data_IF_766973581886
#
_entry.id   IF_766973581886
#
_cell.length_a   1.000
_cell.length_b   1.000
_cell.length_c   1.000
_cell.angle_alpha   90.00
_cell.angle_beta   90.00
_cell.angle_gamma   90.00
#
_symmetry.space_group_name_H-M   'P 1'
#
loop_
_entity.id
_entity.type
_entity.pdbx_description
1 polymer ?
#
# COMPACT_ATOMS: atom_id res chain seq x y z
N UNK A 1 48.71 -8.46 79.70
CA UNK A 1 47.46 -8.04 80.61
C UNK A 1 46.39 -7.35 79.76
N UNK A 2 45.31 -7.57 79.18
CA UNK A 2 44.12 -7.64 79.91
C UNK A 2 43.27 -5.90 79.83
N UNK A 3 42.23 -5.96 79.73
CA UNK A 3 41.20 -7.16 78.73
C UNK A 3 39.84 -5.63 79.26
N UNK A 4 38.84 -6.32 77.93
CA UNK A 4 37.25 -5.77 77.93
C UNK A 4 36.81 -4.08 78.03
N UNK A 5 36.19 -4.22 76.76
CA UNK A 5 34.76 -4.54 76.44
C UNK A 5 33.70 -3.42 76.80
N UNK A 6 32.89 -2.76 75.97
CA UNK A 6 31.50 -2.84 76.10
C UNK A 6 30.96 -2.36 74.59
N UNK A 7 30.02 -3.31 74.49
CA UNK A 7 29.16 -3.59 73.53
C UNK A 7 27.45 -2.77 72.76
N UNK A 8 27.79 -2.46 71.47
CA UNK A 8 26.08 -2.85 71.21
C UNK A 8 25.22 -1.36 70.88
N UNK A 9 25.51 -0.35 70.41
CA UNK A 9 23.76 -0.58 69.55
C UNK A 9 23.49 -0.69 68.25
N UNK A 10 23.34 -1.85 67.88
CA UNK A 10 22.43 -1.59 66.52
C UNK A 10 21.25 -0.21 66.15
N UNK A 11 21.65 0.01 65.23
CA UNK A 11 20.50 0.43 64.33
C UNK A 11 20.49 0.07 63.11
N UNK A 12 19.82 -0.05 62.47
CA UNK A 12 19.16 -0.93 60.55
C UNK A 12 19.11 0.32 60.01
N UNK A 13 19.89 0.47 58.89
CA UNK A 13 19.91 0.95 57.66
C UNK A 13 19.73 0.19 56.64
N UNK A 14 18.85 0.32 55.62
CA UNK A 14 18.37 -0.78 54.70
C UNK A 14 19.37 -0.76 53.58
N UNK A 15 19.64 -1.79 52.86
CA UNK A 15 19.90 -1.88 51.74
C UNK A 15 19.47 -0.92 50.75
N UNK A 16 20.54 0.09 50.26
CA UNK A 16 20.32 0.69 49.24
C UNK A 16 21.78 -0.44 48.00
N UNK A 17 20.57 -1.41 47.54
CA UNK A 17 21.30 -1.84 46.04
C UNK A 17 21.66 -0.34 45.65
N UNK A 18 23.24 -0.25 44.99
CA UNK A 18 23.36 0.48 44.08
C UNK A 18 22.58 0.10 42.91
N UNK A 19 22.17 1.38 42.26
CA UNK A 19 21.52 1.01 40.86
C UNK A 19 22.95 1.24 39.82
N UNK A 20 23.40 -0.42 39.86
CA UNK A 20 24.33 -0.26 38.58
C UNK A 20 23.87 0.19 37.41
N UNK A 21 24.56 1.61 37.44
CA UNK A 21 23.91 2.41 36.32
C UNK A 21 24.45 1.17 34.71
N UNK A 22 23.60 0.77 33.96
CA UNK A 22 23.59 -0.57 33.44
C UNK A 22 24.56 0.53 31.93
N UNK A 23 25.73 0.35 31.50
CA UNK A 23 26.21 1.04 30.86
C UNK A 23 26.08 1.20 29.67
N UNK A 24 25.64 1.96 28.08
CA UNK A 24 25.71 1.46 26.92
C UNK A 24 27.21 0.69 26.52
N UNK A 25 28.00 0.45 25.75
CA UNK A 25 29.28 -0.38 25.99
C UNK A 25 29.82 0.41 24.63
N UNK A 26 30.74 1.39 24.85
CA UNK A 26 31.44 1.59 23.90
C UNK A 26 32.27 0.65 22.52
N UNK A 27 31.54 1.05 21.30
CA UNK A 27 32.34 -0.28 20.14
C UNK A 27 32.93 0.14 19.16
N UNK A 28 34.07 -0.38 19.06
CA UNK A 28 34.79 0.45 17.82
C UNK A 28 35.43 -1.08 17.15
N UNK A 29 35.96 -0.93 16.06
CA UNK A 29 35.95 -2.05 15.26
C UNK A 29 37.50 -2.76 16.10
N UNK A 30 38.43 -2.15 16.70
CA UNK A 30 39.21 -3.40 17.53
C UNK A 30 38.66 -3.70 18.84
N UNK A 31 37.55 -3.46 19.49
CA UNK A 31 37.43 -4.07 20.50
C UNK A 31 35.82 -5.01 19.97
N UNK A 32 35.77 -4.58 19.22
CA UNK A 32 34.01 -5.20 18.70
C UNK A 32 33.89 -6.82 19.21
N UNK A 33 35.27 -7.65 19.02
CA UNK A 33 35.50 -9.06 19.20
C UNK A 33 35.53 -9.26 21.09
N UNK A 34 35.61 -8.22 21.49
CA UNK A 34 35.44 -8.44 22.81
C UNK A 34 34.34 -8.08 23.78
N UNK A 35 33.81 -7.22 23.14
CA UNK A 35 32.78 -6.36 23.17
C UNK A 35 31.57 -7.60 23.28
N UNK A 36 32.10 -8.68 22.28
CA UNK A 36 30.77 -9.25 21.73
C UNK A 36 30.86 -10.60 22.33
N UNK A 37 32.11 -10.68 23.32
CA UNK A 37 32.35 -11.73 24.07
C UNK A 37 31.44 -11.44 25.30
N UNK A 38 32.06 -10.35 25.75
CA UNK A 38 31.38 -9.66 26.97
C UNK A 38 29.55 -10.02 27.58
N UNK A 39 29.55 -9.37 26.47
CA UNK A 39 27.43 -9.26 26.15
C UNK A 39 27.00 -10.67 25.61
N UNK A 40 27.53 -11.67 25.51
CA UNK A 40 27.20 -13.49 25.37
C UNK A 40 27.44 -13.81 26.97
N UNK A 41 27.95 -13.65 27.96
CA UNK A 41 27.99 -14.50 28.97
C UNK A 41 27.10 -12.95 30.09
N UNK A 42 26.81 -12.13 29.87
CA UNK A 42 25.83 -10.99 30.48
C UNK A 42 24.47 -10.91 29.70
N UNK A 43 23.19 -11.12 30.15
CA UNK A 43 21.98 -11.10 29.41
C UNK A 43 21.63 -9.89 29.63
N UNK A 44 21.38 -8.93 30.91
CA UNK A 44 21.48 -7.76 30.97
C UNK A 44 22.26 -6.68 30.19
N UNK A 45 23.22 -7.15 30.02
CA UNK A 45 24.56 -6.24 28.81
C UNK A 45 23.81 -6.62 27.39
N UNK A 46 23.43 -7.80 27.04
CA UNK A 46 22.98 -8.25 25.92
C UNK A 46 21.67 -7.18 25.76
N UNK A 47 20.84 -7.54 26.40
CA UNK A 47 19.99 -6.72 25.96
C UNK A 47 19.50 -5.39 25.86
N UNK A 48 20.75 -4.97 26.74
CA UNK A 48 20.39 -3.35 26.42
C UNK A 48 21.16 -2.75 24.83
N UNK A 49 22.14 -3.40 24.69
CA UNK A 49 23.38 -3.38 24.03
C UNK A 49 23.36 -3.91 22.90
N UNK A 50 22.89 -5.05 22.45
CA UNK A 50 22.76 -5.75 21.54
C UNK A 50 22.28 -4.96 19.86
N UNK A 51 21.14 -4.38 19.67
CA UNK A 51 20.38 -3.74 18.75
C UNK A 51 21.51 -2.56 17.96
N UNK A 52 22.64 -2.23 18.81
CA UNK A 52 23.58 -0.89 18.90
C UNK A 52 24.69 -1.70 18.08
N UNK A 53 25.10 -2.65 18.81
CA UNK A 53 26.19 -3.43 17.92
C UNK A 53 25.61 -4.35 17.14
N UNK A 54 24.35 -4.29 16.61
CA UNK A 54 24.41 -5.48 15.28
C UNK A 54 24.37 -4.42 14.56
N UNK A 55 23.75 -2.83 14.61
CA UNK A 55 23.71 -1.40 14.06
C UNK A 55 25.29 -1.19 13.32
N UNK A 56 26.30 -1.00 14.42
CA UNK A 56 27.71 -1.07 14.41
C UNK A 56 28.17 -2.22 13.31
N UNK A 57 27.92 -3.19 13.81
CA UNK A 57 27.99 -4.58 12.92
C UNK A 57 27.87 -3.86 11.27
N UNK A 58 26.97 -3.73 10.74
CA UNK A 58 26.16 -3.35 9.48
C UNK A 58 26.92 -2.06 8.46
N UNK A 59 27.46 -1.20 9.61
CA UNK A 59 27.89 -0.18 9.27
C UNK A 59 29.06 0.10 9.18
N UNK A 60 29.94 -0.51 9.83
CA UNK A 60 31.14 -1.20 9.71
C UNK A 60 31.63 -2.07 8.52
N UNK A 61 31.14 -3.03 8.74
CA UNK A 61 31.49 -4.33 7.93
C UNK A 61 30.72 -4.24 6.44
N UNK A 62 31.34 -4.67 5.45
CA UNK A 62 30.48 -4.39 4.06
C UNK A 62 30.67 -6.34 3.77
N UNK A 63 31.38 -6.51 3.56
CA UNK A 63 31.76 -8.09 3.43
C UNK A 63 31.33 -9.10 3.78
N UNK A 64 29.86 -9.64 3.75
CA UNK A 64 29.55 -10.74 4.31
C UNK A 64 29.48 -11.99 5.24
N UNK A 65 31.48 -12.13 4.33
CA UNK A 65 32.26 -12.97 5.48
C UNK A 65 32.63 -12.74 7.25
N UNK A 66 32.91 -11.93 6.85
CA UNK A 66 33.01 -10.49 7.63
C UNK A 66 32.07 -10.05 9.20
N UNK A 67 30.92 -9.86 8.57
CA UNK A 67 29.42 -9.81 9.57
C UNK A 67 29.65 -11.51 9.79
N UNK A 68 29.57 -12.25 9.32
CA UNK A 68 29.17 -13.00 9.64
C UNK A 68 30.16 -13.84 11.21
N UNK A 69 31.50 -13.89 10.59
CA UNK A 69 32.54 -14.00 11.47
C UNK A 69 31.99 -13.18 13.04
N UNK A 70 31.69 -11.92 12.61
CA UNK A 70 31.47 -11.19 14.30
C UNK A 70 30.22 -11.62 14.98
N UNK A 71 29.22 -12.04 13.85
CA UNK A 71 27.60 -12.79 14.89
C UNK A 71 28.56 -13.87 15.24
N UNK A 72 29.09 -14.64 13.96
CA UNK A 72 29.20 -16.06 15.05
C UNK A 72 29.77 -16.17 16.56
N UNK A 73 30.41 -14.95 16.71
CA UNK A 73 30.85 -15.30 18.36
C UNK A 73 29.57 -15.09 19.25
N UNK A 74 28.40 -14.46 18.52
CA UNK A 74 27.43 -14.31 19.79
C UNK A 74 26.87 -15.79 19.68
N UNK A 75 26.48 -16.27 18.91
CA UNK A 75 26.22 -17.99 18.38
C UNK A 75 27.28 -19.04 18.38
N UNK A 76 27.04 -19.74 19.12
CA UNK A 76 28.03 -20.23 18.79
C UNK A 76 27.61 -22.12 18.29
N UNK A 77 28.37 -22.39 16.72
CA UNK A 77 28.32 -23.41 15.86
C UNK A 77 27.17 -24.36 15.79
N UNK A 78 26.19 -24.03 14.73
CA UNK A 78 25.39 -24.63 14.06
C UNK A 78 24.23 -24.24 12.59
N UNK A 79 25.47 -23.94 12.14
CA UNK A 79 25.04 -23.05 10.40
C UNK A 79 25.69 -24.14 9.53
N UNK A 80 25.70 -25.15 9.21
CA UNK A 80 25.91 -26.51 8.83
C UNK A 80 24.91 -26.83 7.29
N UNK A 81 25.93 -26.18 6.32
CA UNK A 81 24.45 -26.13 5.15
C UNK A 81 23.95 -25.06 4.49
N UNK A 82 24.07 -23.80 4.90
CA UNK A 82 23.18 -22.98 4.99
C UNK A 82 24.36 -21.76 4.07
N UNK A 83 24.01 -20.75 2.96
CA UNK A 83 24.77 -20.26 2.40
C UNK A 83 25.42 -19.02 3.46
N UNK A 84 26.41 -18.24 3.41
CA UNK A 84 26.86 -16.80 3.90
C UNK A 84 25.56 -16.07 5.00
N UNK A 85 24.60 -15.68 3.76
CA UNK A 85 23.69 -14.62 3.97
C UNK A 85 22.44 -15.27 4.87
N UNK A 86 21.91 -16.17 4.71
CA UNK A 86 21.16 -17.30 5.07
C UNK A 86 21.57 -17.49 6.92
N UNK A 87 22.73 -17.74 6.69
CA UNK A 87 24.05 -18.16 7.73
C UNK A 87 23.62 -16.44 8.74
N UNK A 88 23.84 -15.44 8.34
CA UNK A 88 23.73 -14.18 8.63
C UNK A 88 22.25 -14.22 9.25
N UNK A 89 21.28 -14.42 8.57
CA UNK A 89 20.08 -14.19 8.91
C UNK A 89 19.24 -14.48 9.88
N UNK A 90 19.72 -16.22 10.01
CA UNK A 90 19.16 -17.36 11.31
C UNK A 90 19.88 -16.25 12.36
N UNK A 91 21.09 -16.28 12.25
CA UNK A 91 21.68 -15.74 13.68
C UNK A 91 21.12 -14.31 14.06
N UNK A 92 20.67 -13.47 13.81
CA UNK A 92 20.30 -12.54 14.05
C UNK A 92 18.54 -12.41 14.14
N UNK A 93 17.72 -13.66 13.90
CA UNK A 93 16.61 -13.56 14.03
C UNK A 93 16.54 -14.54 15.39
N UNK A 94 17.49 -15.60 15.30
CA UNK A 94 17.90 -16.56 17.46
C UNK A 94 18.06 -14.93 18.18
N UNK A 95 19.44 -14.15 18.25
CA UNK A 95 19.56 -12.92 18.74
C UNK A 95 18.97 -11.62 18.99
N UNK A 96 17.40 -11.91 17.76
CA UNK A 96 16.48 -10.98 18.10
C UNK A 96 15.20 -11.76 18.61
N UNK A 97 15.41 -12.53 18.95
CA UNK A 97 14.13 -13.84 20.00
C UNK A 97 13.03 -14.12 18.94
N UNK A 98 13.26 -13.83 17.82
CA UNK A 98 12.23 -14.19 16.93
C UNK A 98 11.40 -15.47 17.20
N UNK A 99 9.97 -15.57 17.27
CA UNK A 99 9.60 -17.42 17.86
C UNK A 99 9.85 -18.14 16.09
N UNK A 100 10.99 -18.98 16.68
CA UNK A 100 10.95 -19.71 15.47
C UNK A 100 10.41 -21.17 15.17
N UNK A 101 9.29 -20.77 14.03
CA UNK A 101 8.58 -22.16 13.52
C UNK A 101 9.23 -22.89 11.91
N UNK A 102 9.64 -21.44 11.74
CA UNK A 102 10.50 -22.07 9.62
C UNK A 102 11.20 -20.22 9.29
N UNK A 103 12.40 -21.01 9.06
CA UNK A 103 13.53 -19.83 8.70
C UNK A 103 12.41 -18.77 7.97
N UNK A 104 12.15 -19.42 6.51
CA UNK A 104 11.45 -18.17 5.57
C UNK A 104 10.47 -17.36 6.53
N UNK A 105 9.11 -18.47 7.77
CA UNK A 105 8.34 -17.34 8.07
C UNK A 105 9.02 -16.46 8.99
N UNK A 106 9.98 -16.21 9.57
CA UNK A 106 10.49 -15.62 10.48
C UNK A 106 11.24 -14.59 10.11
N UNK A 107 11.89 -14.92 8.69
CA UNK A 107 11.87 -13.57 7.37
C UNK A 107 11.17 -12.71 7.37
N UNK A 108 9.80 -13.13 7.03
CA UNK A 108 8.71 -12.53 7.02
C UNK A 108 8.22 -11.67 8.07
N UNK A 109 8.61 -12.14 9.28
CA UNK A 109 8.24 -11.79 10.56
C UNK A 109 8.60 -10.54 10.77
N UNK A 110 10.08 -10.58 10.73
CA UNK A 110 10.65 -9.74 10.18
C UNK A 110 10.46 -8.49 9.83
N UNK A 111 9.69 -8.43 8.46
CA UNK A 111 9.75 -7.46 7.63
C UNK A 111 9.00 -6.90 7.82
N UNK A 112 7.50 -7.53 8.81
CA UNK A 112 6.45 -6.90 9.28
C UNK A 112 6.51 -6.04 10.60
N UNK A 113 7.55 -5.97 10.94
CA UNK A 113 8.10 -5.43 12.22
C UNK A 113 8.55 -3.68 12.16
N UNK A 114 8.15 -2.91 12.92
CA UNK A 114 8.64 -1.43 12.87
C UNK A 114 9.92 -0.64 13.17
N UNK A 115 10.55 -1.47 13.71
CA UNK A 115 11.74 -0.77 14.49
C UNK A 115 12.81 -0.52 13.37
N UNK A 116 13.43 0.31 13.49
CA UNK A 116 14.77 1.08 12.69
C UNK A 116 15.21 -0.34 12.15
N UNK A 117 16.13 -1.18 12.70
CA UNK A 117 17.06 -2.46 12.43
C UNK A 117 16.42 -3.28 11.83
N UNK A 118 15.01 -3.88 12.21
CA UNK A 118 14.47 -4.57 11.12
C UNK A 118 14.45 -3.86 10.04
N UNK A 119 14.19 -2.98 9.84
CA UNK A 119 14.58 -2.30 8.21
C UNK A 119 15.88 -2.15 7.44
N UNK A 120 16.82 -2.57 8.11
CA UNK A 120 18.04 -2.46 8.11
C UNK A 120 18.21 -3.68 7.51
N UNK A 121 17.83 -4.85 8.27
CA UNK A 121 18.28 -5.93 8.22
C UNK A 121 17.84 -6.61 7.04
N UNK A 122 16.29 -6.44 6.90
CA UNK A 122 15.81 -7.18 6.00
C UNK A 122 15.89 -6.35 4.63
N UNK A 123 15.77 -5.27 4.29
CA UNK A 123 16.57 -4.61 2.96
C UNK A 123 18.43 -5.00 2.91
N UNK A 124 19.13 -5.47 3.57
CA UNK A 124 20.09 -5.87 3.59
C UNK A 124 20.46 -7.20 3.20
N UNK A 125 19.24 -7.98 3.69
CA UNK A 125 19.04 -9.64 3.13
C UNK A 125 18.84 -9.71 2.07
N UNK A 126 17.07 -8.70 1.59
CA UNK A 126 17.09 -8.95 0.23
C UNK A 126 17.78 -8.54 -0.97
N UNK A 127 18.83 -7.64 -0.55
CA UNK A 127 19.77 -7.38 -1.37
C UNK A 127 21.03 -7.80 -1.78
N UNK A 128 21.28 -8.72 -0.51
CA UNK A 128 22.29 -9.81 -0.70
C UNK A 128 22.53 -11.39 -0.97
N UNK A 129 21.16 -11.74 -0.88
CA UNK A 129 21.06 -13.09 -1.29
C UNK A 129 20.36 -13.38 -2.72
N UNK A 130 20.78 -14.19 -3.37
CA UNK A 130 19.97 -14.43 -4.25
C UNK A 130 18.63 -15.59 -4.48
N UNK A 131 17.81 -15.05 -4.59
CA UNK A 131 16.34 -15.98 -4.61
C UNK A 131 16.30 -16.71 -5.33
N UNK A 132 15.74 -18.16 -5.31
CA UNK A 132 15.42 -18.96 -6.25
C UNK A 132 13.95 -18.53 -6.74
N UNK A 133 13.56 -18.90 -7.62
CA UNK A 133 12.26 -18.75 -8.53
C UNK A 133 10.79 -18.49 -7.31
N UNK A 134 10.79 -19.85 -6.37
CA UNK A 134 9.88 -20.51 -5.58
C UNK A 134 10.35 -19.71 -4.37
N UNK A 135 11.56 -19.27 -4.08
CA UNK A 135 11.47 -18.08 -3.10
C UNK A 135 10.96 -16.74 -3.76
N UNK A 136 11.23 -16.31 -4.54
CA UNK A 136 10.71 -15.24 -5.22
C UNK A 136 9.06 -15.07 -4.56
N UNK A 137 8.59 -15.87 -5.52
CA UNK A 137 7.43 -16.11 -5.46
C UNK A 137 6.85 -16.01 -3.98
N UNK A 138 7.34 -17.16 -2.93
CA UNK A 138 6.74 -16.77 -1.80
C UNK A 138 6.90 -16.05 -0.79
N UNK A 139 8.00 -15.03 -1.04
CA UNK A 139 7.82 -14.00 -0.15
C UNK A 139 7.24 -12.63 -0.79
N UNK A 140 7.34 -12.79 -2.41
CA UNK A 140 6.15 -11.66 -2.36
C UNK A 140 4.59 -11.97 -2.31
N UNK A 141 4.15 -13.16 -2.16
CA UNK A 141 3.21 -12.95 -1.64
C UNK A 141 2.90 -12.86 -0.04
N UNK A 142 4.18 -13.26 0.48
CA UNK A 142 3.42 -13.20 2.26
C UNK A 142 3.31 -11.77 2.26
N UNK A 143 4.51 -10.82 1.90
CA UNK A 143 4.93 -9.70 1.91
C UNK A 143 3.24 -8.61 1.40
N UNK A 144 2.97 -9.40 0.28
CA UNK A 144 1.31 -8.73 0.02
C UNK A 144 0.54 -8.83 0.78
N UNK A 145 0.45 -9.94 1.20
CA UNK A 145 -0.63 -10.47 2.15
C UNK A 145 -0.26 -9.54 3.76
N UNK A 146 0.72 -9.31 4.11
CA UNK A 146 0.81 -7.89 5.04
C UNK A 146 0.61 -6.55 4.54
N UNK A 147 0.98 -6.45 3.43
CA UNK A 147 0.41 -5.11 3.13
C UNK A 147 -1.02 -5.16 2.57
N UNK A 148 -1.52 -5.86 2.65
CA UNK A 148 -3.24 -6.14 2.69
C UNK A 148 -3.75 -6.32 3.61
N UNK A 149 -3.50 -6.54 4.62
CA UNK A 149 -3.57 -7.05 6.34
C UNK A 149 -3.53 -5.25 6.54
N UNK A 150 -2.58 -5.11 6.52
CA UNK A 150 -2.39 -3.88 7.10
C UNK A 150 -2.77 -2.43 6.45
N UNK A 151 -3.16 -2.61 5.28
CA UNK A 151 -4.23 -1.74 4.42
C UNK A 151 -5.78 -2.04 4.62
N UNK A 152 -6.21 -3.12 5.29
CA UNK A 152 -7.64 -3.61 5.28
C UNK A 152 -8.47 -3.29 4.02
N UNK A 153 -7.86 -4.21 2.95
CA UNK A 153 -7.98 -4.66 1.78
C UNK A 153 -7.93 -5.78 1.97
N UNK A 154 -8.95 -6.48 1.11
CA UNK A 154 -9.42 -8.34 0.93
C UNK A 154 -8.23 -8.57 -0.06
N UNK A 155 -7.54 -9.41 0.47
CA UNK A 155 -6.38 -10.23 -0.44
C UNK A 155 -7.08 -10.98 -1.54
N UNK A 156 -6.72 -10.02 -2.82
CA UNK A 156 -7.05 -10.46 -4.09
C UNK A 156 -6.21 -12.49 -4.33
N UNK A 157 -7.16 -13.54 -4.20
CA UNK A 157 -6.71 -15.08 -5.03
C UNK A 157 -7.05 -14.89 -6.04
N UNK A 158 -6.65 -16.09 -6.32
CA UNK A 158 -6.70 -16.49 -8.13
C UNK A 158 -7.81 -17.11 -8.24
N UNK A 159 -9.46 -16.85 -7.03
CA UNK A 159 -10.30 -17.38 -6.83
C UNK A 159 -11.36 -16.18 -7.04
N UNK A 160 -11.61 -15.60 -8.08
CA UNK A 160 -12.79 -15.24 -8.73
C UNK A 160 -12.87 -14.80 -9.95
N UNK A 161 -13.76 -15.96 -10.64
CA UNK A 161 -14.33 -15.73 -11.37
C UNK A 161 -14.53 -14.79 -12.35
N UNK A 162 -14.55 -15.69 -13.61
CA UNK A 162 -15.45 -15.57 -15.08
C UNK A 162 -17.34 -15.52 -14.08
N UNK A 163 -17.17 -13.89 -15.25
CA UNK A 163 -18.63 -13.89 -15.11
C UNK A 163 -19.25 -13.74 -13.86
N UNK A 164 -20.26 -12.89 -13.66
CA UNK A 164 -21.48 -12.59 -13.33
C UNK A 164 -21.66 -10.92 -12.89
N UNK A 165 -23.19 -10.24 -13.86
CA UNK A 165 -23.69 -9.38 -13.06
C UNK A 165 -22.68 -8.07 -12.65
N UNK A 166 -23.44 -7.32 -13.84
CA UNK A 166 -24.43 -6.86 -14.44
C UNK A 166 -26.18 -7.15 -13.73
N UNK A 167 -26.29 -6.59 -12.59
CA UNK A 167 -27.60 -6.55 -12.61
C UNK A 167 -27.97 -5.21 -11.14
N UNK A 168 -28.84 -4.28 -11.71
CA UNK A 168 -29.62 -3.36 -10.73
C UNK A 168 -30.51 -4.72 -9.84
N UNK A 169 -30.84 -4.41 -9.07
CA UNK A 169 -31.92 -4.73 -8.54
C UNK A 169 -31.58 -4.53 -6.99
N UNK A 170 -32.35 -3.36 -6.11
CA UNK A 170 -33.34 -4.18 -5.23
C UNK A 170 -32.71 -4.78 -4.22
N UNK A 171 -32.94 -4.77 -3.03
CA UNK A 171 -33.62 -4.96 -1.59
C UNK A 171 -34.62 -6.13 -1.99
N UNK A 172 -33.78 -7.36 -0.88
CA UNK A 172 -34.86 -8.02 -0.03
C UNK A 172 -33.43 -8.98 0.60
N UNK A 173 -34.40 -8.50 2.50
CA UNK A 173 -33.80 -9.48 3.86
C UNK A 173 -33.69 -11.29 3.00
N UNK A 174 -32.41 -11.40 3.80
CA UNK A 174 -32.88 -12.84 4.19
C UNK A 174 -31.88 -13.16 5.54
N UNK A 175 -32.50 -12.91 6.68
CA UNK A 175 -32.58 -13.71 8.14
C UNK A 175 -31.77 -15.52 7.75
N UNK A 176 -30.64 -15.32 8.09
CA UNK A 176 -30.18 -16.85 8.21
C UNK A 176 -30.44 -17.12 9.94
N UNK A 177 -31.40 -17.88 10.21
CA UNK A 177 -31.67 -18.74 11.05
C UNK A 177 -30.77 -20.07 10.82
N UNK A 178 -30.10 -20.97 11.27
CA UNK A 178 -30.09 -21.64 12.64
C UNK A 178 -31.13 -23.10 11.80
N UNK A 179 -30.72 -23.90 11.53
CA UNK A 179 -30.00 -25.33 12.56
C UNK A 179 -31.13 -25.54 13.34
N UNK A 180 -31.37 -26.79 12.97
CA UNK A 180 -32.28 -28.34 13.26
C UNK A 180 -33.87 -27.98 14.12
N UNK A 181 -34.47 -28.74 13.67
CA UNK A 181 -35.52 -29.63 13.80
C UNK A 181 -34.96 -30.29 15.24
N UNK A 182 -35.82 -29.90 16.12
CA UNK A 182 -36.75 -31.16 16.82
C UNK A 182 -37.48 -30.59 18.16
N UNK A 183 -38.95 -31.15 18.17
CA UNK A 183 -39.62 -31.19 19.46
C UNK A 183 -40.51 -30.03 19.98
N UNK A 184 -41.79 -30.50 19.77
CA UNK A 184 -42.58 -30.23 20.51
C UNK A 184 -43.63 -28.56 20.90
N UNK A 185 -44.87 -28.53 20.43
CA UNK A 185 -46.17 -28.03 20.64
C UNK A 185 -46.21 -27.48 22.21
N UNK A 186 -46.26 -26.83 22.33
CA UNK A 186 -47.87 -26.49 23.22
C UNK A 186 -48.42 -24.83 23.30
N UNK A 187 -49.34 -24.35 23.06
CA UNK A 187 -50.15 -23.20 22.83
C UNK A 187 -50.52 -23.24 24.18
N UNK A 188 -50.53 -21.85 24.58
CA UNK A 188 -51.85 -20.92 25.38
C UNK A 188 -51.48 -19.20 25.26
N UNK A 189 -52.14 -18.41 24.71
CA UNK A 189 -52.96 -17.56 25.19
C UNK A 189 -52.68 -16.86 25.83
N UNK A 190 -52.57 -14.99 25.59
CA UNK A 190 -53.41 -14.52 25.46
C UNK A 190 -53.27 -13.16 25.39
N UNK A 191 -54.42 -12.52 24.32
CA UNK A 191 -54.39 -11.07 23.86
C UNK A 191 -54.01 -9.70 24.56
N UNK A 192 -54.21 -8.78 24.04
CA UNK A 192 -54.11 -7.30 24.33
C UNK A 192 -53.22 -6.24 24.85
N UNK A 193 -52.18 -5.90 23.61
CA UNK A 193 -52.23 -5.00 23.41
C UNK A 193 -51.74 -3.94 22.22
N UNK A 194 -52.45 -4.33 20.84
CA UNK A 194 -51.04 -3.62 20.14
C UNK A 194 -52.19 -1.62 19.76
N UNK A 195 -51.43 -0.97 20.32
CA UNK A 195 -50.79 0.53 20.20
C UNK A 195 -50.19 1.48 21.15
N UNK A 196 -49.67 1.98 20.21
CA UNK A 196 -48.82 3.30 20.88
C UNK A 196 -47.37 2.64 21.76
N UNK A 197 -46.62 2.39 21.46
CA UNK A 197 -45.11 3.11 21.84
C UNK A 197 -44.25 2.61 20.43
N UNK A 198 -43.99 3.59 19.51
CA UNK A 198 -42.68 3.64 18.71
C UNK A 198 -42.46 5.17 19.03
N UNK A 199 -40.98 5.15 19.28
CA UNK A 199 -40.00 6.61 19.56
C UNK A 199 -39.99 6.41 20.99
N UNK A 200 -39.53 5.79 21.47
CA UNK A 200 -38.41 6.45 22.92
C UNK A 200 -37.04 5.98 23.38
N UNK A 201 -36.12 5.71 22.61
CA UNK A 201 -34.88 5.03 23.13
C UNK A 201 -33.90 5.27 22.37
N UNK A 202 -33.84 6.09 21.25
CA UNK A 202 -32.73 6.71 20.60
C UNK A 202 -32.57 8.35 20.40
N UNK A 203 -33.42 8.90 21.17
CA UNK A 203 -33.58 10.07 21.06
C UNK A 203 -32.73 11.15 22.32
N UNK A 204 -32.62 10.30 23.31
CA UNK A 204 -32.24 11.23 24.86
C UNK A 204 -31.21 11.27 24.95
N UNK A 205 -30.06 10.69 24.41
CA UNK A 205 -28.38 10.90 24.21
C UNK A 205 -27.85 11.89 23.39
N UNK A 206 -28.29 12.69 22.65
CA UNK A 206 -28.07 13.13 21.12
C UNK A 206 -28.64 14.92 22.03
N UNK A 207 -29.61 14.69 22.50
CA UNK A 207 -30.16 16.25 22.99
C UNK A 207 -29.89 16.67 24.02
N UNK A 208 -28.96 16.59 24.78
CA UNK A 208 -28.69 16.83 26.05
C UNK A 208 -27.37 17.68 25.60
N UNK A 209 -26.49 16.79 24.66
CA UNK A 209 -25.74 18.06 24.46
C UNK A 209 -25.73 19.35 23.46
N UNK A 210 -26.72 18.90 22.68
CA UNK A 210 -26.97 19.87 21.05
C UNK A 210 -27.62 21.17 21.87
N UNK A 211 -28.46 21.06 22.94
CA UNK A 211 -29.25 21.76 23.43
C UNK A 211 -28.51 23.20 24.42
N UNK A 212 -27.36 23.02 24.69
CA UNK A 212 -26.28 23.91 25.34
C UNK A 212 -25.65 24.87 24.45
N UNK A 213 -26.17 25.08 23.25
CA UNK A 213 -25.28 25.58 21.90
C UNK A 213 -26.21 26.82 21.10
N UNK A 214 -27.21 26.92 21.36
CA UNK A 214 -28.21 27.60 21.28
C UNK A 214 -28.09 28.81 21.38
N UNK A 215 -26.97 29.51 21.48
CA UNK A 215 -26.43 31.18 22.01
C UNK A 215 -26.45 31.52 20.81
N UNK A 216 -26.99 32.91 20.06
CA UNK A 216 -27.22 33.26 19.34
C UNK A 216 -25.74 33.51 18.85
N UNK A 217 -24.88 32.87 17.99
CA UNK A 217 -23.27 33.13 17.05
C UNK A 217 -23.99 33.31 15.43
N UNK A 218 -22.52 34.87 15.59
CA UNK A 218 -23.06 35.24 14.01
C UNK A 218 -22.62 33.88 13.10
N UNK A 219 -23.66 34.13 11.86
CA UNK A 219 -23.73 32.80 10.34
C UNK A 219 -22.66 32.43 10.41
N UNK A 220 -21.40 33.15 10.34
CA UNK A 220 -19.90 33.35 9.77
C UNK A 220 -19.58 31.56 11.04
N UNK A 221 -19.56 31.59 12.26
CA UNK A 221 -18.83 30.58 13.08
C UNK A 221 -19.88 29.28 12.94
N UNK A 222 -21.70 29.62 12.72
CA UNK A 222 -22.15 28.42 12.55
C UNK A 222 -22.11 27.56 11.06
N UNK A 223 -21.49 28.29 9.88
CA UNK A 223 -21.07 27.74 8.69
C UNK A 223 -19.76 26.99 9.00
N UNK A 224 -18.98 27.82 9.32
CA UNK A 224 -17.61 26.78 10.18
C UNK A 224 -17.31 25.45 10.78
N UNK A 225 -18.34 25.67 11.78
CA UNK A 225 -19.10 24.56 12.71
C UNK A 225 -19.53 23.48 11.43
N UNK A 226 -20.91 23.38 11.00
CA UNK A 226 -21.29 23.04 9.77
C UNK A 226 -20.36 22.35 8.92
N UNK A 227 -19.21 22.92 8.24
CA UNK A 227 -18.35 22.28 7.75
C UNK A 227 -17.46 21.34 7.87
N UNK A 228 -16.77 21.78 9.41
CA UNK A 228 -16.66 20.86 10.43
C UNK A 228 -17.13 19.69 10.86
N UNK A 229 -18.41 19.59 10.98
CA UNK A 229 -19.56 18.52 10.93
C UNK A 229 -19.53 17.89 10.00
N UNK A 230 -20.18 18.45 8.71
CA UNK A 230 -20.01 17.77 7.35
C UNK A 230 -18.71 16.92 7.19
N UNK A 231 -17.64 18.20 7.49
CA UNK A 231 -16.11 17.34 6.76
C UNK A 231 -15.75 16.04 7.71
N UNK A 232 -16.44 15.66 9.26
CA UNK A 232 -16.61 14.49 9.98
C UNK A 232 -17.44 13.13 9.60
N UNK A 233 -18.69 14.06 9.02
CA UNK A 233 -19.57 13.17 8.52
C UNK A 233 -19.27 12.39 7.48
N UNK A 234 -18.46 13.38 6.07
CA UNK A 234 -18.08 12.86 4.78
C UNK A 234 -16.56 11.71 4.81
N UNK A 235 -16.08 11.94 5.68
CA UNK A 235 -14.74 11.06 5.92
C UNK A 235 -15.42 9.51 6.66
N UNK A 236 -16.30 9.55 6.60
CA UNK A 236 -16.87 7.93 7.04
C UNK A 236 -17.07 6.60 5.81
N UNK A 237 -15.61 7.10 4.47
CA UNK A 237 -15.46 5.96 3.83
C UNK A 237 -14.25 5.73 4.05
N UNK A 238 -13.89 4.30 4.73
CA UNK A 238 -12.86 3.97 5.05
C UNK A 238 -11.79 4.82 6.27
N UNK A 239 -11.30 4.44 7.41
CA UNK A 239 -10.59 4.47 8.70
C UNK A 239 -8.94 5.22 8.13
N UNK A 240 -8.70 6.21 7.73
CA UNK A 240 -7.94 6.77 6.93
C UNK A 240 -6.34 6.08 8.29
N UNK A 241 -5.73 5.10 6.88
CA UNK A 241 -4.49 4.42 7.79
C UNK A 241 -3.59 5.16 9.09
N UNK A 242 -2.92 4.60 9.80
CA UNK A 242 -2.60 5.44 11.07
C UNK A 242 -1.15 5.40 10.43
N UNK A 243 -0.22 6.69 10.66
CA UNK A 243 1.26 6.82 11.04
C UNK A 243 2.08 5.53 10.89
N UNK A 244 2.15 4.54 11.55
CA UNK A 244 2.15 3.46 11.90
C UNK A 244 2.19 2.18 10.60
N UNK A 245 0.92 2.41 10.30
CA UNK A 245 0.52 1.63 9.19
C UNK A 245 0.90 2.01 7.89
N UNK A 246 1.25 3.42 7.60
CA UNK A 246 1.88 3.90 6.49
C UNK A 246 2.71 3.50 6.38
N UNK A 247 4.26 3.58 7.38
CA UNK A 247 5.19 3.19 8.02
C UNK A 247 5.60 1.63 7.44
N UNK A 248 4.49 1.13 8.03
CA UNK A 248 4.60 -0.53 7.54
C UNK A 248 4.42 -0.80 6.10
N UNK A 249 3.52 -0.51 5.22
CA UNK A 249 3.46 -0.35 4.23
C UNK A 249 4.31 0.18 3.62
N UNK A 250 4.98 1.20 3.83
CA UNK A 250 6.18 1.58 3.09
C UNK A 250 7.19 1.00 2.97
N UNK A 251 7.33 0.20 3.99
CA UNK A 251 8.88 -0.51 4.20
C UNK A 251 8.63 -2.09 3.21
N UNK A 252 7.69 -2.59 3.67
CA UNK A 252 7.36 -4.05 2.67
C UNK A 252 7.27 -3.79 1.12
N UNK A 253 6.67 -1.92 0.63
CA UNK A 253 6.90 -1.89 -0.92
C UNK A 253 8.16 -1.95 -1.22
N UNK A 254 9.07 -0.98 -0.34
CA UNK A 254 10.85 -1.21 -0.52
C UNK A 254 11.28 -2.48 -0.70
N UNK A 255 10.93 -3.75 0.16
CA UNK A 255 11.43 -4.53 0.37
C UNK A 255 10.95 -5.35 -1.16
N UNK A 256 9.51 -5.31 -1.47
CA UNK A 256 9.15 -5.13 -2.81
C UNK A 256 9.71 -5.27 -4.07
N UNK A 257 10.14 -3.61 -4.23
CA UNK A 257 11.12 -3.10 -4.80
C UNK A 257 12.13 -3.80 -4.80
N UNK A 258 13.33 -4.05 -3.77
CA UNK A 258 14.46 -4.51 -3.97
C UNK A 258 14.24 -6.06 -4.90
N UNK A 259 13.42 -6.51 -4.22
CA UNK A 259 13.22 -8.31 -4.38
C UNK A 259 13.01 -7.94 -6.31
N UNK A 260 11.76 -7.83 -6.55
CA UNK A 260 11.30 -7.62 -8.17
C UNK A 260 13.01 -6.67 -8.57
N UNK A 261 13.40 -6.10 -8.08
CA UNK A 261 14.40 -5.28 -9.27
C UNK A 261 15.65 -6.50 -9.61
N UNK A 262 16.06 -7.50 -8.70
CA UNK A 262 16.68 -8.59 -8.96
C UNK A 262 16.38 -9.51 -9.50
N UNK A 263 15.19 -9.91 -9.30
CA UNK A 263 14.38 -11.16 -9.36
C UNK A 263 12.79 -10.80 -10.38
N UNK A 264 13.29 -10.24 -11.81
CA UNK A 264 12.07 -9.72 -12.72
C UNK A 264 10.98 -11.18 -12.60
N UNK A 265 9.95 -10.51 -11.92
CA UNK A 265 8.43 -11.72 -12.22
C UNK A 265 7.49 -11.62 -13.48
N UNK A 266 6.89 -12.61 -13.61
CA UNK A 266 6.25 -12.59 -15.07
C UNK A 266 4.95 -12.80 -14.74
N UNK A 267 4.04 -13.44 -13.54
CA UNK A 267 3.30 -13.74 -12.45
C UNK A 267 1.94 -12.74 -12.46
N UNK A 268 1.34 -12.78 -13.48
CA UNK A 268 0.50 -11.33 -13.85
C UNK A 268 -0.14 -11.23 -12.36
N UNK A 269 -0.19 -12.11 -11.21
CA UNK A 269 -1.38 -12.06 -9.93
C UNK A 269 -0.34 -10.69 -9.18
N UNK A 270 0.50 -11.10 -9.21
CA UNK A 270 1.04 -9.96 -8.32
C UNK A 270 1.17 -8.35 -8.81
N UNK A 271 0.87 -8.09 -10.27
CA UNK A 271 0.71 -6.89 -10.95
C UNK A 271 -0.75 -6.55 -10.11
N UNK A 272 -1.92 -7.41 -10.65
CA UNK A 272 -3.51 -7.66 -10.43
C UNK A 272 -3.45 -7.58 -8.90
N UNK A 273 -2.66 -7.55 -7.72
CA UNK A 273 -2.48 -7.31 -6.37
C UNK A 273 -1.97 -6.07 -6.12
N UNK A 274 -0.88 -5.47 -6.57
CA UNK A 274 -0.04 -4.15 -6.40
C UNK A 274 -1.13 -3.28 -6.79
N UNK A 275 -1.71 -3.24 -7.83
CA UNK A 275 -2.59 -2.27 -8.83
C UNK A 275 -3.62 -1.73 -7.94
N UNK A 276 -4.53 -3.06 -6.81
CA UNK A 276 -4.94 -2.43 -5.80
C UNK A 276 -5.17 -1.72 -4.81
N UNK A 277 -3.58 -1.07 -4.80
CA UNK A 277 -3.23 -0.03 -3.80
C UNK A 277 -2.73 1.32 -4.05
N UNK A 278 -3.12 1.61 -5.40
CA UNK A 278 -2.95 2.88 -6.10
C UNK A 278 -3.44 3.84 -5.76
N UNK A 279 -4.81 3.52 -4.63
CA UNK A 279 -5.88 4.39 -4.22
C UNK A 279 -5.35 4.06 -2.89
N UNK A 280 -4.93 3.95 -2.27
CA UNK A 280 -4.41 3.58 -0.36
C UNK A 280 -4.69 4.71 -0.05
N UNK A 281 -3.65 5.38 -0.27
CA UNK A 281 -2.69 6.86 0.14
C UNK A 281 -2.04 7.10 -0.98
N UNK A 282 -2.28 8.76 -0.87
CA UNK A 282 -1.56 9.85 -1.92
C UNK A 282 0.16 9.59 -1.58
N UNK A 283 0.27 9.45 -0.41
CA UNK A 283 1.92 9.66 0.08
C UNK A 283 2.44 7.86 -0.43
N UNK A 284 1.47 7.09 -0.39
CA UNK A 284 2.06 5.65 -1.14
C UNK A 284 2.45 5.61 -1.79
N UNK A 285 1.07 6.13 -2.99
CA UNK A 285 1.47 6.03 -4.34
C UNK A 285 2.38 6.25 -4.90
N UNK A 286 3.51 6.84 -4.77
CA UNK A 286 5.22 6.80 -5.44
C UNK A 286 5.49 5.70 -5.31
N UNK A 287 5.56 5.30 -3.72
CA UNK A 287 6.07 3.54 -3.86
C UNK A 287 5.15 2.37 -4.63
N UNK A 288 4.43 2.75 -4.24
CA UNK A 288 3.47 1.61 -5.11
C UNK A 288 3.70 1.71 -6.79
N UNK A 289 3.55 3.11 -7.41
CA UNK A 289 4.40 2.93 -8.87
C UNK A 289 5.15 2.47 -9.05
N UNK A 290 6.29 2.74 -8.44
CA UNK A 290 8.04 2.16 -8.47
C UNK A 290 7.58 0.61 -8.71
N UNK A 291 6.75 0.31 -7.38
CA UNK A 291 6.91 -0.97 -7.80
C UNK A 291 6.14 -2.10 -9.15
N UNK A 292 4.98 -1.34 -9.49
CA UNK A 292 4.41 -1.55 -10.74
C UNK A 292 5.01 -1.58 -11.78
N UNK A 293 5.79 -0.27 -11.86
CA UNK A 293 6.70 -0.23 -12.78
C UNK A 293 8.00 -1.73 -12.99
N UNK A 294 7.84 -2.13 -12.12
CA UNK A 294 9.20 -3.11 -11.94
C UNK A 294 8.35 -4.85 -12.50
N UNK A 295 6.78 -4.85 -12.24
CA UNK A 295 6.34 -5.79 -12.81
C UNK A 295 6.15 -6.10 -14.09
N UNK A 296 6.24 -4.35 -14.69
CA UNK A 296 5.73 -3.85 -16.16
C UNK A 296 6.50 -4.04 -16.90
N UNK A 297 8.04 -4.12 -16.39
CA UNK A 297 9.22 -4.55 -17.40
C UNK A 297 8.89 -5.64 -18.03
N UNK A 298 8.28 -6.27 -18.28
CA UNK A 298 8.12 -7.82 -19.43
C UNK A 298 6.70 -7.48 -19.32
N UNK A 299 6.04 -6.81 -20.43
CA UNK A 299 4.55 -6.84 -20.50
C UNK A 299 3.85 -7.77 -21.58
N UNK A 300 2.73 -8.54 -20.74
CA UNK A 300 2.35 -9.45 -21.32
C UNK A 300 0.68 -8.69 -21.88
N UNK A 301 0.13 -9.71 -22.35
CA UNK A 301 -1.56 -9.44 -23.09
C UNK A 301 -1.98 -9.61 -21.30
N UNK A 302 -1.65 -10.34 -20.49
CA UNK A 302 -2.81 -10.53 -19.43
C UNK A 302 -2.68 -9.50 -18.49
N UNK A 303 -1.24 -8.87 -17.91
CA UNK A 303 -1.05 -7.39 -17.71
C UNK A 303 -1.99 -6.79 -18.35
N UNK A 304 -1.93 -6.44 -19.58
CA UNK A 304 -2.54 -5.04 -20.26
C UNK A 304 -3.84 -5.80 -19.98
N UNK A 305 -4.94 -6.60 -19.94
CA UNK A 305 -6.30 -6.80 -19.95
C UNK A 305 -6.40 -6.16 -17.91
N UNK A 306 -5.52 -7.10 -16.90
CA UNK A 306 -5.81 -6.17 -15.62
C UNK A 306 -5.31 -5.01 -15.34
N UNK A 307 -4.70 -4.05 -16.44
CA UNK A 307 -4.24 -2.76 -16.23
C UNK A 307 -5.72 -1.65 -16.56
N UNK A 308 -6.53 -2.37 -17.82
CA UNK A 308 -7.55 -1.80 -18.64
C UNK A 308 -8.53 -1.59 -17.94
N UNK A 309 -8.87 -2.61 -16.99
CA UNK A 309 -9.75 -3.49 -16.16
C UNK A 309 -10.03 -2.45 -14.85
N UNK A 310 -8.37 -1.93 -14.62
CA UNK A 310 -8.21 -1.29 -13.66
C UNK A 310 -8.40 -0.03 -13.69
N UNK A 311 -8.67 0.86 -14.99
CA UNK A 311 -8.93 2.05 -14.85
C UNK A 311 -10.19 2.65 -14.90
N UNK A 312 -10.83 1.45 -14.59
CA UNK A 312 -12.30 1.84 -14.48
C UNK A 312 -12.86 1.57 -12.56
N UNK A 313 -11.82 1.44 -11.72
CA UNK A 313 -11.76 0.87 -10.29
C UNK A 313 -11.25 1.63 -9.93
N UNK A 314 -10.08 2.17 -10.13
CA UNK A 314 -9.28 3.37 -9.39
C UNK A 314 -8.99 4.38 -10.18
N UNK A 315 -8.91 5.51 -8.95
CA UNK A 315 -8.88 6.77 -10.02
C UNK A 315 -7.49 7.45 -10.12
N UNK A 316 -6.54 6.97 -9.35
CA UNK A 316 -5.18 7.18 -8.96
C UNK A 316 -4.54 6.62 -10.28
N UNK A 317 -5.39 5.92 -10.75
CA UNK A 317 -4.31 5.02 -12.16
C UNK A 317 -4.16 5.36 -13.38
N UNK A 318 -4.67 6.80 -13.09
CA UNK A 318 -4.80 7.31 -14.57
C UNK A 318 -3.66 7.97 -14.45
N UNK A 319 -2.48 8.45 -13.09
CA UNK A 319 -1.67 8.97 -12.97
C UNK A 319 -0.16 8.21 -13.61
N UNK A 320 -0.74 6.71 -14.02
CA UNK A 320 -0.12 5.76 -14.79
C UNK A 320 0.14 5.50 -16.10
N UNK A 321 -0.96 6.15 -16.53
CA UNK A 321 -0.93 6.45 -17.99
C UNK A 321 0.16 6.26 -18.80
N UNK A 322 0.85 6.73 -19.02
CA UNK A 322 1.81 7.74 -19.87
C UNK A 322 3.23 6.58 -19.18
N UNK A 323 3.76 6.13 -18.12
CA UNK A 323 4.66 5.04 -18.29
C UNK A 323 4.06 3.75 -18.96
N UNK A 324 3.20 3.32 -18.44
CA UNK A 324 2.22 2.14 -19.12
C UNK A 324 2.16 1.94 -20.59
N UNK A 325 1.92 2.91 -21.04
CA UNK A 325 1.75 3.27 -22.51
C UNK A 325 2.97 2.65 -22.85
N UNK A 326 4.38 3.36 -22.48
CA UNK A 326 5.46 3.06 -23.19
C UNK A 326 6.07 1.49 -22.56
N UNK A 327 5.30 0.93 -21.83
CA UNK A 327 5.43 -0.30 -21.63
C UNK A 327 4.68 -1.27 -22.81
N UNK A 328 3.35 -1.31 -22.77
CA UNK A 328 2.47 -1.64 -23.59
C UNK A 328 2.29 -1.43 -24.75
N UNK A 329 3.16 -1.08 -25.45
CA UNK A 329 3.01 -0.57 -26.51
C UNK A 329 1.79 -0.39 -27.59
N UNK A 330 1.39 0.94 -27.59
CA UNK A 330 0.13 1.24 -28.34
C UNK A 330 -0.83 1.55 -27.69
N UNK A 331 -1.14 3.40 -27.70
CA UNK A 331 -1.47 4.99 -26.97
C UNK A 331 -3.40 4.05 -27.08
N UNK A 332 -4.16 3.43 -28.07
CA UNK A 332 -5.39 3.14 -28.04
C UNK A 332 -5.78 1.90 -27.90
N UNK A 333 -4.83 1.29 -27.81
CA UNK A 333 -5.31 -0.61 -27.30
C UNK A 333 -6.51 -0.47 -26.24
N UNK A 334 -6.32 0.33 -25.20
CA UNK A 334 -7.23 0.34 -24.10
C UNK A 334 -8.52 0.82 -24.11
N UNK A 335 -8.91 0.59 -25.44
CA UNK A 335 -10.14 1.83 -26.43
C UNK A 335 -11.69 0.68 -25.52
N UNK A 336 -11.65 -0.40 -24.79
CA UNK A 336 -13.35 -0.61 -24.33
C UNK A 336 -12.58 -0.12 -22.66
N UNK A 337 -11.76 0.11 -22.23
CA UNK A 337 -11.88 0.22 -20.77
C UNK A 337 -11.46 2.14 -20.98
N UNK A 338 -11.65 2.66 -22.01
CA UNK A 338 -11.62 4.00 -21.72
C UNK A 338 -13.51 4.82 -21.28
N UNK A 339 -14.20 3.68 -21.24
CA UNK A 339 -15.28 4.31 -20.71
C UNK A 339 -15.69 5.70 -19.67
N UNK A 340 -14.65 5.90 -18.94
CA UNK A 340 -14.22 6.63 -17.96
C UNK A 340 -13.72 7.62 -17.50
N UNK A 341 -12.44 7.54 -18.03
CA UNK A 341 -11.23 7.92 -18.74
C UNK A 341 -11.03 9.14 -19.08
N UNK A 342 -10.77 10.46 -19.19
CA UNK A 342 -10.64 11.76 -19.89
C UNK A 342 -8.79 11.64 -20.31
N UNK A 343 -9.09 11.13 -21.97
CA UNK A 343 -7.76 11.61 -22.56
C UNK A 343 -7.01 12.84 -22.47
N UNK A 344 -7.47 13.97 -22.21
CA UNK A 344 -6.63 14.81 -21.69
C UNK A 344 -5.62 14.45 -20.74
N UNK A 345 -5.52 13.73 -20.09
CA UNK A 345 -4.55 13.58 -19.19
C UNK A 345 -3.67 13.29 -19.87
N UNK A 346 -3.48 12.77 -20.46
CA UNK A 346 -2.22 12.26 -21.56
C UNK A 346 -1.44 12.99 -21.97
N UNK A 347 -0.14 12.44 -21.88
CA UNK A 347 1.29 13.57 -22.70
C UNK A 347 1.03 12.93 -24.79
N UNK A 348 0.48 14.78 -24.78
CA UNK A 348 0.41 14.77 -25.90
C UNK A 348 1.20 14.47 -27.08
N UNK A 349 2.29 14.46 -26.44
CA UNK A 349 3.98 14.39 -27.30
C UNK A 349 4.32 13.03 -27.70
N UNK A 350 3.56 12.70 -26.96
CA UNK A 350 3.91 10.51 -26.77
C UNK A 350 3.21 9.85 -27.91
N UNK A 351 1.95 10.39 -28.14
CA UNK A 351 1.13 10.33 -29.27
C UNK A 351 1.38 10.01 -30.79
N UNK A 352 1.74 8.99 -31.90
CA UNK A 352 2.17 8.99 -32.81
C UNK A 352 0.77 9.46 -33.83
N UNK A 353 1.14 10.67 -34.11
CA UNK A 353 0.25 11.23 -35.25
C UNK A 353 -0.86 10.17 -36.14
N UNK A 354 -0.39 8.79 -36.71
CA UNK A 354 -1.15 8.11 -37.52
C UNK A 354 -2.01 7.24 -36.39
N UNK A 355 -1.42 6.54 -35.50
CA UNK A 355 -2.50 5.73 -34.37
C UNK A 355 -3.75 6.82 -33.67
N UNK A 356 -3.25 8.33 -33.48
CA UNK A 356 -4.31 8.55 -33.19
C UNK A 356 -5.58 9.23 -34.26
N UNK A 357 -4.51 9.34 -35.21
CA UNK A 357 -5.90 9.17 -36.56
C UNK A 357 -6.93 8.33 -36.87
N UNK A 358 -6.04 6.85 -36.81
CA UNK A 358 -6.49 6.07 -36.90
C UNK A 358 -7.98 5.60 -35.89
N UNK A 359 -7.61 6.06 -34.84
CA UNK A 359 -8.74 5.56 -33.25
C UNK A 359 -10.02 6.82 -34.14
N UNK A 360 -9.40 7.74 -34.41
CA UNK A 360 -10.91 8.93 -34.31
C UNK A 360 -11.07 8.54 -35.22
N UNK A 361 -10.91 8.07 -36.14
CA UNK A 361 -11.57 7.91 -37.49
C UNK A 361 -12.20 5.90 -37.87
N UNK A 362 -11.68 5.36 -36.73
CA UNK A 362 -12.42 3.99 -36.95
C UNK A 362 -13.18 3.68 -35.94
N UNK A 363 -13.72 4.34 -35.13
CA UNK A 363 -14.65 4.22 -33.91
C UNK A 363 -15.56 5.00 -33.28
N UNK A 364 -16.42 4.76 -32.83
CA UNK A 364 -17.92 6.05 -32.19
C UNK A 364 -16.80 6.65 -31.02
N UNK A 365 -16.11 7.67 -31.82
CA UNK A 365 -15.50 8.27 -30.43
C UNK A 365 -16.22 9.47 -29.87
N UNK A 366 -16.69 9.76 -28.31
CA UNK A 366 -17.18 10.95 -28.12
C UNK A 366 -16.46 12.09 -27.89
N UNK A 367 -16.98 13.48 -28.46
CA UNK A 367 -15.85 14.49 -28.71
C UNK A 367 -15.25 14.88 -27.20
N UNK A 368 -15.94 15.13 -26.31
CA UNK A 368 -15.85 15.12 -24.81
C UNK A 368 -14.40 14.99 -24.65
N UNK A 369 -14.01 13.18 -24.39
CA UNK A 369 -12.98 12.90 -24.29
C UNK A 369 -11.68 12.87 -25.18
N UNK A 370 -11.93 13.77 -26.67
CA UNK A 370 -10.99 13.83 -27.33
C UNK A 370 -10.39 15.23 -27.54
N UNK A 371 -11.31 16.27 -27.46
CA UNK A 371 -11.56 17.52 -27.38
C UNK A 371 -10.32 18.25 -27.73
N UNK A 372 -9.93 18.02 -26.52
CA UNK A 372 -8.32 18.92 -26.37
C UNK A 372 -6.76 18.17 -27.22
N UNK A 373 -7.22 17.35 -27.04
CA UNK A 373 -6.20 16.20 -27.98
C UNK A 373 -6.41 16.75 -29.21
N UNK A 374 -7.67 16.28 -29.85
CA UNK A 374 -8.09 16.85 -31.30
C UNK A 374 -7.75 18.40 -31.83
N UNK A 375 -7.96 19.09 -30.56
CA UNK A 375 -7.80 20.56 -30.72
C UNK A 375 -5.97 20.88 -30.84
N UNK A 376 -5.71 20.05 -30.23
CA UNK A 376 -3.86 20.04 -30.30
C UNK A 376 -3.40 19.58 -31.78
N UNK A 377 -3.98 18.29 -31.79
CA UNK A 377 -3.64 17.91 -33.07
C UNK A 377 -4.00 18.73 -34.60
N UNK A 378 -5.35 19.12 -34.55
CA UNK A 378 -5.63 19.80 -35.43
C UNK A 378 -4.52 21.23 -35.99
N UNK A 379 -4.31 22.10 -35.20
CA UNK A 379 -3.37 23.24 -35.09
C UNK A 379 -1.98 22.64 -35.75
N UNK A 380 -1.69 22.04 -35.09
CA UNK A 380 -0.58 21.47 -36.02
C UNK A 380 -0.56 20.47 -36.89
N UNK A 381 -1.56 20.44 -37.75
CA UNK A 381 -1.94 19.50 -39.34
C UNK A 381 -1.36 19.90 -40.31
N UNK A 382 -1.33 19.92 -41.34
CA UNK A 382 -0.94 19.92 -42.95
C UNK A 382 -1.73 19.69 -43.77
N UNK A 383 -2.28 18.44 -43.63
CA UNK A 383 -2.99 17.92 -44.38
C UNK A 383 -4.83 18.30 -44.19
N UNK A 384 -4.62 18.36 -45.83
CA UNK A 384 -6.13 19.27 -45.77
C UNK A 384 -7.22 17.94 -46.00
N UNK A 385 -7.19 16.74 -46.00
CA UNK A 385 -7.74 15.60 -46.27
C UNK A 385 -7.95 15.04 -44.97
N UNK A 386 -7.06 14.72 -44.22
CA UNK A 386 -7.45 15.08 -42.52
C UNK A 386 -8.23 15.77 -41.96
N UNK A 387 -7.67 17.06 -41.90
CA UNK A 387 -8.65 18.09 -41.88
C UNK A 387 -10.04 17.81 -42.07
N UNK A 388 -10.11 18.03 -43.36
CA UNK A 388 -11.51 17.43 -43.86
C UNK A 388 -12.58 16.23 -43.46
N UNK A 389 -11.73 15.53 -42.98
CA UNK A 389 -12.06 13.87 -42.38
C UNK A 389 -12.95 14.33 -41.21
N UNK A 390 -11.92 14.95 -40.35
CA UNK A 390 -12.37 15.06 -38.89
C UNK A 390 -13.70 16.19 -38.85
N UNK A 391 -13.32 17.13 -39.73
CA UNK A 391 -14.83 18.00 -39.82
C UNK A 391 -15.77 17.42 -39.88
N UNK A 392 -15.96 16.31 -40.91
CA UNK A 392 -16.97 15.16 -41.15
C UNK A 392 -17.51 14.51 -39.96
N UNK A 393 -16.55 14.03 -39.30
CA UNK A 393 -16.35 13.05 -38.46
C UNK A 393 -17.19 13.98 -36.83
N UNK A 394 -17.06 14.98 -36.99
CA UNK A 394 -17.48 15.87 -35.94
C UNK A 394 -19.20 16.54 -36.00
N UNK A 395 -19.06 16.97 -37.25
CA UNK A 395 -20.38 16.76 -37.61
C UNK A 395 -21.67 15.97 -37.52
N UNK A 396 -21.14 14.56 -37.56
CA UNK A 396 -21.77 13.80 -37.03
C UNK A 396 -22.38 13.40 -35.64
N UNK A 397 -21.46 13.76 -35.07
CA UNK A 397 -21.92 14.41 -33.07
C UNK A 397 -23.04 15.06 -33.10
N UNK A 398 -23.70 14.83 -32.02
CA UNK A 398 -24.92 15.35 -31.33
C UNK A 398 -25.02 17.03 -31.18
N UNK A 399 -25.10 17.94 -31.75
CA UNK A 399 -25.49 19.35 -30.82
C UNK A 399 -24.52 19.66 -29.99
N UNK A 400 -23.22 20.62 -29.60
CA UNK A 400 -22.93 20.83 -28.36
C UNK A 400 -21.88 21.89 -28.86
N UNK A 401 -22.04 22.89 -27.82
CA UNK A 401 -20.69 24.21 -27.73
C UNK A 401 -19.18 23.56 -28.19
N UNK A 402 -18.93 22.71 -27.54
CA UNK A 402 -17.68 22.04 -27.61
C UNK A 402 -17.78 22.01 -29.56
N UNK A 403 -18.87 21.35 -30.28
CA UNK A 403 -18.75 21.24 -31.56
C UNK A 403 -17.83 22.03 -32.30
N UNK A 404 -19.10 23.68 -31.92
CA UNK A 404 -18.78 24.60 -32.86
C UNK A 404 -17.23 25.06 -32.87
N UNK A 405 -16.28 25.16 -31.64
CA UNK A 405 -15.16 25.41 -31.46
C UNK A 405 -14.10 24.13 -32.23
N UNK A 406 -14.52 23.45 -32.29
CA UNK A 406 -13.57 22.50 -32.71
C UNK A 406 -13.55 22.97 -34.37
N UNK A 407 -15.11 22.97 -35.00
CA UNK A 407 -15.68 23.02 -36.29
C UNK A 407 -14.48 24.39 -36.78
N UNK A 408 -14.86 25.64 -35.79
CA UNK A 408 -14.10 26.95 -36.59
C UNK A 408 -12.65 26.45 -36.35
N UNK A 409 -11.98 25.41 -35.10
CA UNK A 409 -10.38 25.59 -35.39
C UNK A 409 -10.05 24.88 -36.43
N UNK A 410 -11.51 23.80 -37.31
CA UNK A 410 -10.77 23.21 -38.78
C UNK A 410 -10.55 24.27 -39.99
N UNK A 411 -11.24 24.71 -39.93
CA UNK A 411 -12.27 25.91 -40.89
C UNK A 411 -10.99 26.68 -40.85
N UNK A 412 -10.18 27.44 -39.76
CA UNK A 412 -9.37 28.54 -39.41
C UNK A 412 -7.94 27.68 -40.32
N UNK A 413 -7.76 26.33 -39.66
CA UNK A 413 -6.64 26.07 -40.20
C UNK A 413 -6.42 25.92 -41.73
N UNK A 414 -7.27 25.04 -42.30
CA UNK A 414 -7.90 24.92 -43.46
C UNK A 414 -7.17 26.12 -44.53
N UNK A 415 -7.95 27.24 -43.99
CA UNK A 415 -7.89 28.90 -44.51
C UNK A 415 -6.59 28.96 -44.75
N UNK A 416 -5.55 28.81 -43.38
CA UNK A 416 -4.23 29.28 -42.99
C UNK A 416 -3.05 28.10 -44.26
N UNK A 417 -3.57 27.12 -44.59
CA UNK A 417 -3.18 26.65 -45.64
C UNK A 417 -2.87 26.45 -47.02
N UNK A 418 -4.75 26.85 -47.54
CA UNK A 418 -4.75 27.32 -48.82
C UNK A 418 -4.25 28.28 -49.14
N UNK A 419 -3.96 29.74 -48.45
CA UNK A 419 -3.27 31.29 -48.62
C UNK A 419 -1.95 30.61 -48.22
#
# INVERSE_FOLDING_TARGET
MARKDLKQHQDHLPHKQGHKVVKLLEVSPENLNSVLLAIKEDKKLFDLNIRNIINFIFSTYKEPREILSKLKILEGTGLDGLDTIDSIMEILLEVLSTPKKDFKASVVNLCGELYPLSRRITLWYFNNKDLEEEEVEFYLEALERIIFKTGRINFITNSDNDNSDNSDSDNNNSNINDINDNSDSNINDSDSNINNNINETTTNTLNTHAKDLLVPLEDSEEMDRLDKALGIIFKDKQPSLTTSDKQRIAKLLDLLEVILKKHPVQHPIHFRRIIGLVDLDDVLFKKVFRVLKLLVRQPTPSLYAIYAESMHKYRNISRTIDTMQDSFKGFFRWQDAFGVVDLNIVDRSRIPKEEFYSYCLSEQVYLWKIQSLLLYFLRKEDDVKVLESFRDLVNRIEFSDEKLSVIESINDRIKKIKK
#
